data_IF_870175508303
#
_entry.id   IF_870175508303
#
_cell.length_a   1.000
_cell.length_b   1.000
_cell.length_c   1.000
_cell.angle_alpha   90.00
_cell.angle_beta   90.00
_cell.angle_gamma   90.00
#
_symmetry.space_group_name_H-M   'P 1'
#
loop_
_entity.id
_entity.type
_entity.pdbx_description
1 polymer ?
#
# COMPACT_ATOMS: atom_id res chain seq x y z
N UNK A 1 -17.39 17.93 26.55
CA UNK A 1 -17.46 18.03 25.07
C UNK A 1 -16.32 18.53 24.41
N UNK A 2 -15.47 17.25 23.94
CA UNK A 2 -14.04 17.31 23.84
C UNK A 2 -13.75 17.74 22.43
N UNK A 3 -13.66 19.03 22.05
CA UNK A 3 -13.06 19.50 20.90
C UNK A 3 -12.82 18.63 19.59
N UNK A 4 -13.87 18.27 18.95
CA UNK A 4 -13.56 17.82 17.34
C UNK A 4 -13.43 18.65 16.59
N UNK A 5 -11.52 18.34 16.32
CA UNK A 5 -10.41 19.49 15.70
C UNK A 5 -10.97 19.04 14.17
N UNK A 6 -11.54 20.08 14.02
CA UNK A 6 -11.86 19.64 12.48
C UNK A 6 -10.68 19.59 11.56
N UNK A 7 -10.98 18.84 10.33
CA UNK A 7 -9.56 18.10 9.49
C UNK A 7 -8.83 19.39 9.44
N UNK A 8 -7.76 19.40 9.67
CA UNK A 8 -6.38 20.82 9.68
C UNK A 8 -5.75 20.66 8.51
N UNK A 9 -5.43 21.69 7.98
CA UNK A 9 -4.51 21.82 6.71
C UNK A 9 -3.65 21.09 6.75
N UNK A 10 -3.32 20.44 7.97
CA UNK A 10 -2.39 19.33 8.33
C UNK A 10 -2.25 17.94 7.63
N UNK A 11 -3.59 17.91 7.78
CA UNK A 11 -3.90 15.97 6.89
C UNK A 11 -4.00 16.40 5.36
N UNK A 12 -4.22 17.79 4.79
CA UNK A 12 -3.80 17.80 3.35
C UNK A 12 -2.79 17.93 3.42
N UNK A 13 -1.52 18.30 4.27
CA UNK A 13 -0.22 18.43 4.09
C UNK A 13 -0.05 17.30 3.93
N UNK A 14 0.30 16.62 5.27
CA UNK A 14 0.39 14.98 5.52
C UNK A 14 0.21 14.10 3.94
N UNK A 15 -1.25 14.16 3.17
CA UNK A 15 -1.42 13.19 2.37
C UNK A 15 -0.96 13.89 1.35
N UNK A 16 -0.45 15.29 1.00
CA UNK A 16 0.53 15.66 -0.36
C UNK A 16 1.74 15.05 0.07
N UNK A 17 2.51 15.16 1.35
CA UNK A 17 3.76 14.68 1.67
C UNK A 17 4.07 12.78 1.13
N UNK A 18 2.69 12.15 1.82
CA UNK A 18 2.60 10.68 1.59
C UNK A 18 2.54 10.36 0.08
N UNK A 19 1.64 11.48 -0.76
CA UNK A 19 1.45 10.99 -2.16
C UNK A 19 3.02 10.74 -2.54
N UNK A 20 4.26 11.66 -2.09
CA UNK A 20 4.91 12.21 -2.63
C UNK A 20 5.83 10.67 -2.72
N UNK A 21 6.01 10.82 -1.53
CA UNK A 21 7.06 9.49 -0.51
C UNK A 21 6.41 8.37 -1.35
N UNK A 22 5.40 7.97 -1.50
CA UNK A 22 4.66 6.66 -2.25
C UNK A 22 5.02 6.11 -3.63
N UNK A 23 5.05 7.92 -4.33
CA UNK A 23 5.25 7.58 -5.91
C UNK A 23 6.58 7.37 -5.81
N UNK A 24 7.86 8.05 -5.18
CA UNK A 24 9.22 8.13 -5.75
C UNK A 24 9.68 6.55 -4.61
N UNK A 25 8.95 6.27 -4.06
CA UNK A 25 9.17 5.04 -3.13
C UNK A 25 8.65 3.63 -4.61
N UNK A 26 7.35 3.81 -5.14
CA UNK A 26 7.10 3.13 -5.80
C UNK A 26 7.76 3.16 -7.42
N UNK A 27 8.33 4.30 -7.71
CA UNK A 27 9.30 4.74 -8.86
C UNK A 27 10.26 3.85 -8.72
N UNK A 28 10.89 3.51 -7.53
CA UNK A 28 12.28 3.27 -7.30
C UNK A 28 12.26 1.73 -7.43
N UNK A 29 10.69 1.39 -6.88
CA UNK A 29 10.59 -0.46 -6.63
C UNK A 29 10.91 -0.79 -8.25
N UNK A 30 10.17 0.07 -9.16
CA UNK A 30 10.06 -0.59 -10.44
C UNK A 30 11.42 -0.15 -11.67
N UNK A 31 11.95 1.10 -10.81
CA UNK A 31 13.15 1.01 -11.57
C UNK A 31 14.54 0.61 -11.52
N UNK A 32 14.60 0.25 -10.13
CA UNK A 32 16.28 -0.43 -9.45
C UNK A 32 16.21 -2.09 -9.39
N UNK A 33 14.78 -2.70 -9.40
CA UNK A 33 14.83 -4.33 -8.88
C UNK A 33 14.15 -4.78 -10.34
N UNK A 34 14.58 -5.86 -10.92
CA UNK A 34 14.38 -6.31 -11.84
C UNK A 34 13.23 -6.63 -12.02
N UNK A 35 12.41 -6.29 -13.39
CA UNK A 35 11.21 -6.53 -13.71
C UNK A 35 11.07 -7.94 -14.25
N UNK A 36 9.89 -8.41 -13.86
CA UNK A 36 9.60 -9.97 -14.17
C UNK A 36 8.89 -9.46 -16.16
N UNK A 37 9.40 -10.65 -16.57
CA UNK A 37 8.94 -11.36 -18.02
C UNK A 37 9.13 -9.78 -19.06
N UNK A 38 9.54 -8.49 -18.33
CA UNK A 38 10.47 -7.33 -19.45
C UNK A 38 9.36 -6.60 -18.99
N UNK A 39 8.12 -6.38 -18.34
CA UNK A 39 7.26 -6.05 -18.20
C UNK A 39 7.14 -5.24 -16.80
N UNK A 40 6.03 -4.48 -16.66
CA UNK A 40 5.83 -3.28 -15.67
C UNK A 40 5.71 -4.19 -14.24
N UNK A 41 6.13 -5.56 -13.92
CA UNK A 41 5.73 -6.14 -12.62
C UNK A 41 7.54 -6.07 -11.99
N UNK A 42 7.66 -5.43 -11.39
CA UNK A 42 8.99 -5.58 -10.02
C UNK A 42 9.06 -7.05 -9.26
N UNK A 43 10.01 -7.33 -8.74
CA UNK A 43 10.35 -8.98 -8.47
C UNK A 43 10.42 -8.28 -6.48
N UNK A 44 10.65 -6.93 -6.58
CA UNK A 44 11.03 -6.19 -4.92
C UNK A 44 9.87 -5.07 -5.06
N UNK A 45 8.70 -4.96 -4.86
CA UNK A 45 7.92 -3.85 -4.39
C UNK A 45 7.77 -3.03 -2.78
N UNK A 46 9.31 -2.37 -2.64
CA UNK A 46 9.53 -2.03 -1.18
C UNK A 46 8.29 -0.35 -0.93
N UNK A 47 7.59 -0.06 -1.67
CA UNK A 47 6.50 0.84 -1.74
C UNK A 47 5.34 0.27 -0.89
N UNK A 48 5.47 -1.07 -1.34
CA UNK A 48 3.46 -1.97 -0.27
C UNK A 48 3.24 -1.65 0.62
N UNK A 49 4.86 -2.01 1.36
CA UNK A 49 5.36 -2.33 2.99
C UNK A 49 4.81 -0.60 3.62
N UNK A 50 5.61 0.15 2.90
CA UNK A 50 5.20 1.53 3.37
C UNK A 50 3.62 2.46 3.26
N UNK A 51 3.28 2.21 2.45
CA UNK A 51 1.71 2.45 1.84
C UNK A 51 1.06 1.53 2.94
N UNK A 52 0.85 0.22 3.35
CA UNK A 52 0.04 -0.06 3.96
C UNK A 52 0.63 0.59 5.45
N UNK A 53 1.99 0.96 6.10
CA UNK A 53 2.12 1.79 7.19
C UNK A 53 1.27 2.68 7.20
N UNK A 54 1.72 3.91 6.08
CA UNK A 54 1.10 4.85 6.59
C UNK A 54 -0.15 4.76 6.45
N UNK A 55 -0.72 4.00 5.84
CA UNK A 55 -2.50 3.97 5.59
C UNK A 55 -2.50 3.24 7.16
N UNK A 56 -2.10 2.52 7.74
CA UNK A 56 -2.27 1.96 9.37
C UNK A 56 -2.36 3.13 10.54
N UNK A 57 -1.31 4.03 10.16
CA UNK A 57 -1.31 5.09 10.99
C UNK A 57 -1.60 6.30 10.66
N UNK A 58 -2.28 6.53 9.38
CA UNK A 58 -3.44 7.81 9.09
C UNK A 58 -4.26 7.35 8.49
N UNK A 59 -4.79 6.15 8.11
CA UNK A 59 -6.51 5.74 8.10
C UNK A 59 -6.54 6.38 6.10
N UNK A 60 -7.22 6.78 5.98
CA UNK A 60 -7.75 7.11 4.14
C UNK A 60 -6.95 8.27 3.77
N UNK A 61 -6.11 8.93 4.81
CA UNK A 61 -5.35 10.10 3.61
C UNK A 61 -3.91 8.83 3.22
N UNK A 62 -3.58 8.04 4.21
CA UNK A 62 -2.33 6.92 3.67
C UNK A 62 -3.00 6.28 2.54
N UNK A 63 -4.15 5.77 2.62
CA UNK A 63 -5.04 4.96 1.37
C UNK A 63 -5.10 5.59 -0.03
N UNK A 64 -5.18 7.07 0.46
CA UNK A 64 -5.62 7.96 -0.97
C UNK A 64 -4.19 8.26 -1.53
N UNK A 65 -2.93 8.67 -0.45
CA UNK A 65 -1.74 8.53 -0.67
C UNK A 65 -1.14 7.55 -1.66
N UNK A 66 -1.50 5.81 -1.21
CA UNK A 66 -0.98 4.37 -1.76
C UNK A 66 -1.86 4.56 -3.45
N UNK A 67 -2.89 4.86 -3.88
CA UNK A 67 -3.79 4.87 -5.00
C UNK A 67 -2.86 5.26 -5.59
N UNK A 68 -2.70 6.92 -5.44
CA UNK A 68 -1.85 8.15 -6.25
C UNK A 68 -0.61 7.85 -6.24
N UNK A 69 0.24 7.54 -5.24
CA UNK A 69 1.98 6.98 -5.58
C UNK A 69 1.75 5.86 -6.59
N UNK A 70 1.06 4.95 -6.50
CA UNK A 70 0.98 3.13 -7.72
C UNK A 70 0.66 4.07 -8.70
N UNK A 71 0.03 4.80 -8.81
CA UNK A 71 -1.04 5.11 -10.20
C UNK A 71 0.70 6.09 -10.74
N UNK A 72 0.51 6.99 -10.32
CA UNK A 72 2.18 7.81 -10.64
C UNK A 72 3.46 7.42 -10.67
N UNK A 73 3.54 6.73 -9.67
CA UNK A 73 5.53 6.38 -9.17
C UNK A 73 5.82 4.81 -10.15
N UNK A 74 5.08 4.06 -9.75
CA UNK A 74 4.73 2.84 -10.91
C UNK A 74 4.31 2.55 -12.29
N UNK A 75 2.90 3.43 -12.52
CA UNK A 75 2.26 3.62 -13.46
C UNK A 75 2.96 4.38 -14.35
N UNK A 76 2.24 5.58 -14.29
CA UNK A 76 2.55 6.61 -15.56
C UNK A 76 3.88 7.21 -15.71
N UNK A 77 4.95 7.05 -14.46
CA UNK A 77 6.20 7.35 -14.66
C UNK A 77 6.66 6.51 -15.55
N UNK A 78 6.76 4.95 -15.57
CA UNK A 78 7.56 4.49 -15.86
C UNK A 78 7.08 3.00 -17.40
N UNK A 79 5.61 2.79 -16.86
CA UNK A 79 5.09 2.35 -18.18
C UNK A 79 4.42 3.12 -19.16
N UNK A 80 5.10 2.80 -20.10
CA UNK A 80 4.38 3.13 -21.59
C UNK A 80 3.24 3.30 -22.25
N UNK A 81 3.08 1.52 -21.42
CA UNK A 81 1.52 1.02 -21.55
C UNK A 81 0.39 1.60 -21.31
N UNK A 82 1.10 1.77 -20.17
CA UNK A 82 0.23 2.88 -19.04
C UNK A 82 -0.78 4.12 -19.21
N UNK A 83 0.46 4.20 -19.76
CA UNK A 83 0.46 6.14 -20.17
C UNK A 83 -0.19 6.27 -21.48
N UNK A 84 0.27 4.97 -22.46
CA UNK A 84 -1.33 5.10 -23.50
C UNK A 84 -2.67 4.79 -23.27
N UNK A 85 -2.56 4.15 -21.98
CA UNK A 85 -3.99 3.88 -21.92
C UNK A 85 -4.50 4.03 -20.09
N UNK A 86 -4.80 5.14 -20.36
CA UNK A 86 -5.05 6.40 -18.99
C UNK A 86 -6.21 5.40 -18.07
N UNK A 87 -7.24 4.58 -18.65
CA UNK A 87 -8.05 4.62 -17.90
C UNK A 87 -8.31 3.01 -17.17
N UNK A 88 -6.99 2.30 -18.31
CA UNK A 88 -6.82 1.39 -17.38
C UNK A 88 -5.35 1.30 -16.38
N UNK A 89 -4.47 2.67 -16.37
CA UNK A 89 -3.75 2.78 -15.40
C UNK A 89 -4.49 3.43 -14.42
N UNK A 90 -5.64 3.94 -14.10
CA UNK A 90 -6.39 3.99 -12.88
C UNK A 90 -7.05 3.10 -12.50
N UNK A 91 -7.34 1.94 -13.18
CA UNK A 91 -8.09 0.32 -12.77
C UNK A 91 -6.83 0.05 -11.92
N UNK A 92 -5.67 -0.09 -12.94
CA UNK A 92 -4.90 -0.76 -12.30
C UNK A 92 -3.91 -0.44 -11.23
N UNK A 93 -3.81 1.27 -10.80
CA UNK A 93 -3.76 1.67 -9.50
C UNK A 93 -4.75 1.17 -8.48
N UNK A 94 -6.06 0.94 -8.61
CA UNK A 94 -6.89 0.18 -7.54
C UNK A 94 -6.20 -0.86 -6.55
N UNK A 95 -4.98 -1.65 -7.49
CA UNK A 95 -4.17 -2.62 -6.28
C UNK A 95 -3.79 -1.92 -5.11
N UNK A 96 -3.23 -0.80 -5.73
CA UNK A 96 -2.50 -0.12 -4.54
C UNK A 96 -3.00 0.44 -3.36
N UNK A 97 -4.26 1.00 -3.47
CA UNK A 97 -5.85 1.16 -2.83
C UNK A 97 -6.27 0.05 -2.09
N UNK A 98 -6.28 -1.20 -2.60
CA UNK A 98 -6.52 -2.63 -2.56
C UNK A 98 -6.05 -3.35 -1.39
N UNK A 99 -4.61 -3.26 -1.36
CA UNK A 99 -3.26 -3.67 -0.83
C UNK A 99 -3.54 -3.28 0.30
N UNK A 100 -3.95 -1.91 0.74
CA UNK A 100 -3.93 -0.96 1.90
C UNK A 100 -5.33 -1.06 2.72
N UNK A 101 -6.19 -0.93 2.08
CA UNK A 101 -7.64 -0.58 2.56
C UNK A 101 -7.59 -2.20 3.06
N UNK A 102 -7.21 -3.37 2.73
CA UNK A 102 -7.93 -4.62 3.29
C UNK A 102 -7.24 -4.41 4.93
N UNK A 103 -5.76 -4.51 5.20
CA UNK A 103 -5.28 -4.42 6.36
C UNK A 103 -6.10 -3.32 6.95
N UNK A 104 -6.05 -2.09 6.72
CA UNK A 104 -6.46 -0.80 7.22
C UNK A 104 -8.20 -1.38 7.46
N UNK A 105 -9.14 -2.07 7.22
CA UNK A 105 -10.40 -2.47 7.32
C UNK A 105 -10.33 -3.81 8.19
N UNK A 106 -9.28 -4.55 8.20
CA UNK A 106 -9.35 -5.65 9.09
C UNK A 106 -8.80 -5.18 10.68
N UNK A 107 -7.52 -4.03 10.78
CA UNK A 107 -7.21 -3.86 12.25
C UNK A 107 -8.19 -3.15 12.89
N UNK A 108 -9.22 -2.31 11.98
CA UNK A 108 -10.20 -1.63 12.72
C UNK A 108 -11.30 -2.72 13.13
N UNK A 109 -12.24 -3.52 12.57
CA UNK A 109 -12.90 -4.13 12.81
C UNK A 109 -12.24 -5.19 13.66
N UNK A 110 -11.27 -5.86 13.85
CA UNK A 110 -10.86 -6.72 15.56
C UNK A 110 -10.16 -6.02 16.10
N UNK A 111 -10.02 -4.41 16.09
CA UNK A 111 -9.71 -3.86 17.46
C UNK A 111 -8.43 -4.08 17.41
N UNK A 112 -7.44 -4.20 16.87
CA UNK A 112 -5.86 -5.08 16.76
C UNK A 112 -5.42 -3.66 17.10
N UNK A 113 -4.21 -4.08 18.24
CA UNK A 113 -3.59 -3.04 18.76
C UNK A 113 -2.16 -2.79 17.98
N UNK A 114 -1.96 -1.99 17.18
CA UNK A 114 -0.70 -1.67 16.33
C UNK A 114 0.88 -1.76 16.92
N UNK A 115 0.62 -1.32 18.07
CA UNK A 115 1.77 -1.24 19.00
C UNK A 115 2.16 -3.24 18.98
N UNK A 116 1.44 -3.80 18.56
CA UNK A 116 1.75 -5.20 18.62
C UNK A 116 2.33 -5.99 20.22
N UNK A 117 1.49 -5.89 21.11
CA UNK A 117 2.00 -6.28 21.98
C UNK A 117 1.14 -7.53 22.84
N UNK A 118 -0.17 -7.63 21.85
CA UNK A 118 -0.49 -8.80 21.97
C UNK A 118 -0.19 -10.04 20.61
N UNK A 119 0.01 -11.40 21.13
CA UNK A 119 0.60 -12.22 19.78
C UNK A 119 -1.04 -11.92 18.90
N UNK A 120 -2.11 -12.37 19.22
CA UNK A 120 -3.21 -12.46 18.38
C UNK A 120 -3.39 -10.95 17.04
N UNK A 121 -2.67 -9.39 17.60
CA UNK A 121 -2.47 -8.57 16.83
C UNK A 121 -1.13 -8.63 15.55
N UNK A 122 -0.07 -9.42 16.03
CA UNK A 122 0.68 -10.34 14.75
C UNK A 122 -0.14 -11.09 13.79
N UNK A 123 -0.99 -11.86 14.44
CA UNK A 123 -2.05 -12.80 13.37
C UNK A 123 -2.31 -11.95 12.50
N UNK A 124 -3.11 -11.38 13.24
CA UNK A 124 -4.01 -10.21 12.23
C UNK A 124 -3.36 -9.13 11.16
N UNK A 125 -2.35 -8.56 11.47
CA UNK A 125 -1.25 -8.34 10.61
C UNK A 125 -0.72 -8.80 9.44
N UNK A 126 -0.26 -10.39 9.85
CA UNK A 126 -0.21 -11.35 9.24
C UNK A 126 -0.89 -11.58 7.86
N UNK A 127 -1.95 -11.68 8.46
CA UNK A 127 -3.08 -12.19 7.46
C UNK A 127 -3.52 -11.46 6.87
N UNK A 128 -3.66 -9.67 6.79
CA UNK A 128 -4.46 -9.03 6.46
C UNK A 128 -3.69 -7.92 5.82
N UNK A 129 -2.57 -7.44 6.23
CA UNK A 129 -1.57 -6.63 5.57
C UNK A 129 -0.22 -7.61 5.10
N UNK A 130 0.05 -8.97 5.08
CA UNK A 130 1.05 -9.17 4.16
C UNK A 130 0.17 -10.21 3.51
N UNK A 131 -0.76 -11.31 3.68
CA UNK A 131 -1.40 -12.42 2.39
C UNK A 131 -2.18 -12.22 2.10
N UNK A 132 -3.52 -11.41 2.41
CA UNK A 132 -4.65 -11.66 1.68
C UNK A 132 -4.65 -10.14 1.00
N UNK A 133 -3.97 -9.37 1.59
CA UNK A 133 -3.73 -7.76 0.52
C UNK A 133 -3.16 -8.16 -0.75
N UNK A 134 -2.38 -8.77 -0.44
CA UNK A 134 -1.13 -9.23 -1.57
C UNK A 134 -1.61 -10.22 -2.63
N UNK A 135 -2.57 -10.96 -2.27
CA UNK A 135 -3.27 -11.68 -2.88
C UNK A 135 -3.90 -11.23 -4.04
N UNK A 136 -5.29 -10.33 -3.06
CA UNK A 136 -6.21 -9.68 -3.84
C UNK A 136 -4.93 -8.45 -4.45
N UNK A 137 -4.55 -7.98 -4.74
CA UNK A 137 -3.46 -6.65 -5.06
C UNK A 137 -3.31 -7.27 -6.36
N UNK A 138 -2.42 -8.28 -6.40
CA UNK A 138 -1.33 -9.07 -7.35
C UNK A 138 -2.44 -9.76 -8.40
N UNK A 139 -3.29 -10.37 -7.88
CA UNK A 139 -4.60 -10.81 -8.79
C UNK A 139 -5.57 -9.49 -9.85
N UNK A 140 -5.61 -9.03 -8.93
CA UNK A 140 -6.38 -7.10 -9.59
C UNK A 140 -5.34 -6.71 -10.31
N UNK A 141 -4.55 -6.52 -9.91
CA UNK A 141 -2.91 -5.84 -10.98
C UNK A 141 -2.73 -6.30 -12.37
N UNK A 142 -2.56 -7.90 -12.00
CA UNK A 142 -2.34 -8.71 -13.59
C UNK A 142 -3.59 -8.97 -14.05
N UNK A 143 -4.70 -9.17 -13.77
CA UNK A 143 -6.29 -8.67 -14.27
C UNK A 143 -6.05 -7.16 -15.00
N UNK A 144 -5.86 -6.04 -14.26
CA UNK A 144 -6.56 -5.29 -15.11
C UNK A 144 -5.26 -4.90 -16.20
N UNK A 145 -3.99 -5.30 -15.98
CA UNK A 145 -2.63 -4.95 -17.14
C UNK A 145 -3.01 -6.15 -18.03
N UNK A 146 -3.51 -7.74 -17.88
CA UNK A 146 -4.31 -8.15 -18.83
C UNK A 146 -4.84 -7.95 -20.23
N UNK A 147 -5.68 -6.66 -20.07
CA UNK A 147 -6.90 -6.28 -20.53
C UNK A 147 -6.18 -5.25 -21.71
N UNK A 148 -4.79 -5.08 -21.89
CA UNK A 148 -3.73 -4.17 -22.75
C UNK A 148 -2.28 -4.70 -22.91
N UNK A 149 -1.84 -5.71 -22.19
CA UNK A 149 -0.92 -6.33 -22.53
C UNK A 149 -1.22 -8.53 -22.49
N UNK A 150 -0.32 -9.14 -23.32
CA UNK A 150 -0.03 -9.83 -23.23
C UNK A 150 1.07 -10.47 -21.81
N UNK A 151 0.24 -11.13 -20.73
CA UNK A 151 1.30 -11.20 -19.63
C UNK A 151 0.85 -12.64 -19.16
N UNK A 152 1.83 -13.19 -18.86
CA UNK A 152 1.34 -14.76 -17.95
C UNK A 152 0.61 -14.40 -16.56
N UNK A 153 -0.40 -14.93 -16.23
CA UNK A 153 -1.51 -14.67 -15.13
C UNK A 153 -0.91 -15.43 -13.81
N UNK A 154 0.10 -16.45 -14.18
CA UNK A 154 0.75 -17.21 -13.25
C UNK A 154 2.32 -16.54 -12.95
N UNK A 155 2.57 -16.31 -14.19
CA UNK A 155 4.13 -15.97 -13.50
C UNK A 155 4.11 -14.67 -12.74
N UNK A 156 2.95 -13.59 -13.53
CA UNK A 156 3.07 -12.44 -13.01
C UNK A 156 2.43 -11.95 -11.81
N UNK A 157 1.41 -12.79 -11.33
CA UNK A 157 0.80 -12.84 -10.19
C UNK A 157 1.56 -13.76 -9.00
N UNK A 158 2.53 -14.58 -9.89
CA UNK A 158 3.64 -15.31 -8.71
C UNK A 158 4.15 -14.62 -7.84
N UNK A 159 5.14 -13.89 -9.37
CA UNK A 159 6.04 -12.66 -8.65
C UNK A 159 5.61 -12.01 -8.19
N UNK A 160 4.22 -11.10 -8.24
CA UNK A 160 3.81 -10.08 -7.36
C UNK A 160 3.73 -10.14 -6.00
N UNK A 161 2.77 -11.66 -5.64
CA UNK A 161 1.93 -12.09 -4.55
C UNK A 161 3.63 -12.56 -3.58
N UNK A 162 4.32 -13.06 -3.98
CA UNK A 162 5.73 -13.21 -3.64
C UNK A 162 6.61 -12.38 -2.82
N UNK A 163 7.13 -11.68 -4.20
CA UNK A 163 8.05 -10.22 -3.98
C UNK A 163 7.82 -9.51 -2.70
N UNK A 164 5.89 -9.10 -2.89
CA UNK A 164 5.45 -8.09 -1.88
C UNK A 164 5.06 -8.86 -0.49
N UNK A 165 4.79 -10.18 -0.87
CA UNK A 165 4.61 -10.66 0.43
C UNK A 165 5.89 -10.94 1.64
N UNK A 166 6.84 -10.87 1.13
CA UNK A 166 8.60 -11.23 1.63
C UNK A 166 8.94 -9.80 2.36
N UNK A 167 8.58 -8.78 1.23
CA UNK A 167 8.65 -7.02 1.29
C UNK A 167 7.67 -7.42 3.05
N UNK A 168 6.40 -7.32 2.89
CA UNK A 168 5.39 -6.84 3.45
C UNK A 168 5.65 -7.97 5.01
N UNK A 169 6.43 -8.93 5.14
CA UNK A 169 6.71 -9.57 6.20
C UNK A 169 7.66 -9.05 7.20
N UNK A 170 8.27 -8.85 6.33
CA UNK A 170 9.99 -8.10 6.80
C UNK A 170 9.63 -7.13 7.34
N UNK A 171 9.13 -5.77 6.79
CA UNK A 171 8.62 -4.57 7.20
C UNK A 171 7.51 -4.42 8.25
N UNK A 172 6.69 -4.60 7.24
CA UNK A 172 5.76 -4.09 8.52
C UNK A 172 5.05 -4.61 9.53
N UNK A 173 5.42 -5.34 10.35
CA UNK A 173 5.05 -6.09 11.90
C UNK A 173 6.16 -5.16 12.60
N UNK A 174 7.61 -5.26 11.71
CA UNK A 174 8.71 -4.81 12.78
C UNK A 174 8.75 -3.38 12.86
N UNK A 175 8.11 -2.45 11.51
CA UNK A 175 7.73 -1.08 12.33
C UNK A 175 7.06 -0.46 12.80
N UNK A 176 5.54 -1.60 12.76
CA UNK A 176 4.40 -1.29 13.52
C UNK A 176 4.89 -1.34 14.94
N UNK A 177 5.34 -2.55 15.15
CA UNK A 177 5.94 -3.10 16.47
C UNK A 177 7.12 -1.81 17.02
N UNK A 178 8.25 -1.26 16.09
CA UNK A 178 8.92 -0.14 17.01
C UNK A 178 8.44 1.12 16.94
N UNK A 179 7.89 1.85 15.88
CA UNK A 179 7.42 2.59 15.85
C UNK A 179 6.28 3.58 16.37
N UNK A 180 4.76 2.09 16.05
CA UNK A 180 3.64 2.73 16.26
C UNK A 180 3.18 3.58 18.02
N UNK A 181 4.05 3.30 18.88
CA UNK A 181 3.75 4.17 20.26
C UNK A 181 4.54 5.46 20.16
N UNK A 182 5.59 5.40 19.18
CA UNK A 182 5.87 6.99 19.27
C UNK A 182 4.83 8.29 18.29
N UNK A 183 4.66 7.28 17.01
CA UNK A 183 3.73 7.87 15.63
C UNK A 183 1.92 8.07 16.78
N UNK A 184 1.51 7.21 17.65
CA UNK A 184 0.51 7.11 17.92
C UNK A 184 0.19 8.44 19.14
N UNK A 185 1.58 8.98 19.29
CA UNK A 185 1.17 10.36 20.44
C UNK A 185 1.40 11.49 19.58
N UNK A 186 1.50 11.57 18.13
CA UNK A 186 1.02 12.53 17.17
C UNK A 186 -0.45 12.72 17.01
N UNK A 187 -0.45 13.77 16.59
CA UNK A 187 -2.30 15.03 16.40
C UNK A 187 -2.20 14.10 14.93
N UNK A 188 -1.09 13.63 14.28
CA UNK A 188 -1.60 13.20 12.95
C UNK A 188 -2.15 10.94 12.89
N UNK A 189 -2.21 10.96 13.83
CA UNK A 189 -2.15 9.66 13.62
C UNK A 189 -3.61 9.62 13.66
N UNK A 190 -4.20 8.51 12.96
CA UNK A 190 -5.61 8.38 12.82
C UNK A 190 -6.37 7.31 13.44
N UNK A 191 -7.39 7.25 14.71
CA UNK A 191 -7.53 5.95 14.79
C UNK A 191 -8.93 5.07 14.50
N UNK A 192 -9.84 5.92 13.44
CA UNK A 192 -10.64 5.16 13.19
C UNK A 192 -10.04 5.08 11.27
N UNK A 193 -11.04 5.81 10.50
CA UNK A 193 -10.94 5.69 9.04
C UNK A 193 -10.38 6.87 8.74
N UNK A 194 -11.00 8.51 9.53
CA UNK A 194 -10.56 9.58 9.26
C UNK A 194 -10.27 10.48 10.32
N UNK A 195 -10.90 9.79 11.60
CA UNK A 195 -10.17 10.51 12.73
C UNK A 195 -9.73 9.65 13.51
#
# INVERSE_FOLDING_TARGET
MKHENEPTYSFVILTFVLILIDTILAWLSVTVFPTVGGGVISWVFIAVAFMILFTLWFGGYGAIAAYVGTLVGSGLLVSETLVHNPLIALLWAGAGLLQVLIPLVAVRSFGVDLTMSNPRDYTYVILFAVIINNLVGAAWAVLTLSLIETVSFTTAFTAWFIGNGVICILIVPLFLKLFTQRVQKSRLFVKTYWD
#
